data_IF_945063841060
#
_entry.id   IF_945063841060
#
_cell.length_a   1.000
_cell.length_b   1.000
_cell.length_c   1.000
_cell.angle_alpha   90.00
_cell.angle_beta   90.00
_cell.angle_gamma   90.00
#
_symmetry.space_group_name_H-M   'P 1'
#
loop_
_entity.id
_entity.type
_entity.pdbx_description
1 polymer ?
#
# COMPACT_ATOMS: atom_id res chain seq x y z
N UNK A 1 4.21 11.01 12.90
CA UNK A 1 3.89 9.77 11.86
C UNK A 1 2.77 10.23 10.87
N UNK A 2 2.61 10.18 9.31
CA UNK A 2 2.42 10.19 8.31
C UNK A 2 2.37 9.40 8.22
N UNK A 3 1.08 8.34 7.41
CA UNK A 3 0.58 7.12 6.82
C UNK A 3 -0.51 7.91 5.50
N UNK A 4 0.18 8.07 4.42
CA UNK A 4 -0.66 7.95 2.85
C UNK A 4 -1.03 6.88 2.47
N UNK A 5 -2.12 6.90 2.09
CA UNK A 5 -2.91 5.33 1.36
C UNK A 5 -3.58 6.50 0.30
N UNK A 6 -3.12 6.22 -1.15
CA UNK A 6 -3.78 6.69 -2.39
C UNK A 6 -3.52 5.53 -3.71
N UNK A 7 -4.71 5.02 -4.15
CA UNK A 7 -5.15 4.24 -4.96
C UNK A 7 -4.08 4.97 -6.58
N UNK A 8 -3.76 3.70 -6.79
CA UNK A 8 -2.83 4.09 -8.32
C UNK A 8 -4.08 4.46 -9.16
N UNK A 9 -5.59 3.96 -9.15
CA UNK A 9 -6.19 4.05 -10.46
C UNK A 9 -6.03 3.42 -11.00
N UNK A 10 -5.51 4.42 -12.72
CA UNK A 10 -5.17 4.10 -14.00
C UNK A 10 -3.74 3.82 -13.86
N UNK A 11 -2.93 4.69 -13.18
CA UNK A 11 -1.26 4.82 -12.82
C UNK A 11 -0.88 3.17 -12.42
N UNK A 12 0.46 3.70 -12.57
CA UNK A 12 1.39 2.74 -11.87
C UNK A 12 1.61 3.44 -10.53
N UNK A 13 2.16 2.44 -9.79
CA UNK A 13 2.76 2.71 -8.29
C UNK A 13 3.50 3.81 -8.52
N UNK A 14 5.01 3.86 -9.38
CA UNK A 14 5.95 5.00 -9.72
C UNK A 14 5.44 6.24 -9.86
N UNK A 15 4.09 6.53 -11.08
CA UNK A 15 3.92 7.23 -11.81
C UNK A 15 2.96 8.15 -10.45
N UNK A 16 2.39 7.28 -9.54
CA UNK A 16 1.71 8.05 -8.26
C UNK A 16 2.84 8.62 -7.04
N UNK A 17 3.52 8.03 -7.20
CA UNK A 17 4.99 8.40 -5.93
C UNK A 17 5.76 9.74 -6.98
N UNK A 18 6.05 9.21 -7.83
CA UNK A 18 6.22 10.81 -8.59
C UNK A 18 5.41 12.01 -8.45
N UNK A 19 4.25 11.55 -9.01
CA UNK A 19 3.58 13.03 -8.99
C UNK A 19 3.31 13.25 -7.36
N UNK A 20 3.27 12.73 -6.29
CA UNK A 20 3.64 12.80 -4.66
C UNK A 20 4.91 14.03 -4.70
N UNK A 21 5.95 13.34 -5.31
CA UNK A 21 6.79 14.35 -5.08
C UNK A 21 7.39 15.35 -5.92
N UNK A 22 6.79 15.20 -7.32
CA UNK A 22 6.64 16.73 -7.97
C UNK A 22 5.80 17.68 -7.10
N UNK A 23 4.44 17.19 -6.23
CA UNK A 23 3.70 18.09 -6.26
C UNK A 23 4.79 18.68 -4.30
N UNK A 24 5.34 17.97 -3.90
CA UNK A 24 6.31 18.75 -3.16
C UNK A 24 7.41 19.58 -3.39
N UNK A 25 7.95 19.19 -4.67
CA UNK A 25 8.99 20.44 -5.41
C UNK A 25 8.31 21.39 -5.99
N UNK A 26 7.12 21.23 -6.38
CA UNK A 26 6.36 22.68 -6.92
C UNK A 26 6.18 23.66 -5.42
N UNK A 27 5.86 23.30 -4.74
CA UNK A 27 5.43 23.89 -3.06
C UNK A 27 6.95 24.33 -2.41
N UNK A 28 7.99 23.90 -3.22
CA UNK A 28 9.13 24.65 -2.54
C UNK A 28 9.68 23.33 -1.46
N UNK A 29 9.18 22.49 -1.26
CA UNK A 29 9.40 21.24 0.07
C UNK A 29 10.48 20.30 -0.44
N UNK A 30 10.98 19.81 0.39
CA UNK A 30 11.87 18.97 0.26
C UNK A 30 11.10 17.09 -0.15
N UNK A 31 11.72 16.85 -0.58
CA UNK A 31 11.45 14.93 -0.77
C UNK A 31 11.38 14.34 0.22
N UNK A 32 10.06 13.81 0.49
CA UNK A 32 10.41 12.58 1.43
C UNK A 32 11.81 11.52 1.67
N UNK A 33 12.35 12.05 3.26
CA UNK A 33 13.03 11.22 3.12
C UNK A 33 13.18 9.78 3.63
N UNK A 34 13.78 8.76 3.76
CA UNK A 34 13.71 7.55 4.14
C UNK A 34 14.02 7.95 5.47
N UNK A 35 14.48 8.46 6.13
CA UNK A 35 14.87 8.57 7.64
C UNK A 35 13.22 9.07 8.41
N UNK A 36 12.61 9.41 7.61
CA UNK A 36 10.90 10.67 7.78
C UNK A 36 9.76 9.19 8.49
N UNK A 37 9.60 9.26 9.44
CA UNK A 37 8.08 8.66 9.81
C UNK A 37 6.96 9.23 8.56
N UNK A 38 7.04 9.07 7.59
CA UNK A 38 5.49 9.24 6.68
C UNK A 38 6.33 7.64 5.48
N UNK A 39 4.75 7.09 5.39
CA UNK A 39 4.55 6.14 4.82
C UNK A 39 3.87 6.24 3.68
N UNK A 40 3.78 5.66 2.35
CA UNK A 40 3.27 5.67 1.30
C UNK A 40 2.54 4.85 0.83
N UNK A 41 1.69 4.18 0.94
CA UNK A 41 0.79 2.80 0.24
C UNK A 41 0.05 3.45 -0.73
N UNK A 42 0.40 2.56 -2.05
CA UNK A 42 -0.27 3.11 -3.67
C UNK A 42 -0.40 1.60 -3.86
N UNK A 43 -2.38 1.81 -3.79
CA UNK A 43 -2.73 -0.17 -4.07
C UNK A 43 -2.63 0.28 -5.69
N UNK A 44 -2.23 -0.57 -6.33
CA UNK A 44 -2.41 -0.76 -8.00
C UNK A 44 -4.30 -0.86 -8.19
N UNK A 45 -4.81 0.20 -8.70
CA UNK A 45 -6.25 0.15 -9.05
C UNK A 45 -6.77 0.30 -7.58
N UNK A 46 -7.10 0.26 -7.09
CA UNK A 46 -8.28 0.29 -5.53
C UNK A 46 -7.54 -0.95 -4.48
N UNK A 47 -7.63 0.00 -3.58
CA UNK A 47 -7.58 -0.93 -2.25
C UNK A 47 -8.25 -2.53 -2.07
N UNK A 48 -9.59 -2.33 -2.74
CA UNK A 48 -10.21 -3.87 -2.61
C UNK A 48 -9.28 -4.83 -3.19
N UNK A 49 -8.54 -4.49 -4.00
CA UNK A 49 -7.56 -5.77 -4.58
C UNK A 49 -6.77 -6.09 -4.21
N UNK A 50 -5.98 -5.45 -2.70
CA UNK A 50 -5.39 -6.08 -1.66
C UNK A 50 -6.33 -7.13 -0.70
N UNK A 51 -7.50 -6.48 -0.43
CA UNK A 51 -8.32 -7.23 0.35
C UNK A 51 -8.38 -8.78 0.01
N UNK A 52 -9.00 -8.46 -1.57
CA UNK A 52 -9.51 -9.78 -2.31
C UNK A 52 -7.95 -11.08 -2.42
N UNK A 53 -6.89 -10.23 -2.44
CA UNK A 53 -5.72 -11.18 -2.30
C UNK A 53 -5.72 -11.88 -1.47
N UNK A 54 -5.98 -11.32 -0.04
CA UNK A 54 -5.64 -11.21 1.29
C UNK A 54 -6.65 -12.37 1.79
N UNK A 55 -8.01 -12.69 0.72
CA UNK A 55 -8.80 -13.54 1.11
C UNK A 55 -8.60 -15.08 0.45
N UNK A 56 -7.31 -15.12 -0.52
CA UNK A 56 -6.36 -16.01 -0.85
C UNK A 56 -7.25 -16.13 -2.30
N UNK A 57 -7.66 -14.76 -3.19
CA UNK A 57 -8.09 -14.90 -4.56
C UNK A 57 -6.89 -14.53 -5.09
N UNK A 58 -6.77 -14.93 -6.52
CA UNK A 58 -5.56 -14.59 -7.72
C UNK A 58 -6.31 -13.40 -7.90
N UNK A 59 -5.46 -11.98 -8.00
CA UNK A 59 -5.78 -10.74 -8.15
C UNK A 59 -5.24 -10.25 -9.51
N UNK A 60 -5.85 -9.61 -10.57
CA UNK A 60 -5.33 -8.68 -11.38
C UNK A 60 -5.69 -7.10 -11.06
N UNK A 61 -4.44 -6.73 -10.94
CA UNK A 61 -3.63 -5.22 -10.89
C UNK A 61 -4.17 -4.53 -11.65
N UNK A 62 -5.16 -5.01 -13.08
CA UNK A 62 -5.50 -3.96 -14.05
C UNK A 62 -6.95 -3.73 -13.88
N UNK A 63 -8.23 -4.46 -13.51
CA UNK A 63 -9.58 -4.71 -13.37
C UNK A 63 -10.14 -3.89 -11.67
N UNK A 64 -10.92 -3.48 -11.92
CA UNK A 64 -11.93 -2.86 -10.72
C UNK A 64 -12.11 -3.93 -10.15
N UNK A 65 -11.83 -4.12 -8.63
CA UNK A 65 -12.70 -4.94 -7.65
C UNK A 65 -13.97 -3.94 -6.93
N UNK A 66 -14.71 -4.80 -6.28
CA UNK A 66 -15.88 -3.94 -5.92
C UNK A 66 -15.77 -3.44 -4.39
N UNK A 67 -16.10 -2.22 -4.02
CA UNK A 67 -15.99 -1.59 -2.81
C UNK A 67 -17.27 -2.72 -1.61
N UNK A 68 -16.69 -3.08 -0.67
CA UNK A 68 -16.84 -3.90 0.29
C UNK A 68 -18.10 -3.16 1.25
N UNK A 69 -19.50 -2.96 0.42
CA UNK A 69 -20.85 -1.72 1.10
C UNK A 69 -20.80 -2.96 2.73
N UNK A 70 -21.02 -1.76 3.48
CA UNK A 70 -22.34 -2.23 4.84
C UNK A 70 -21.05 -3.34 5.68
N UNK A 71 -20.00 -3.79 5.52
CA UNK A 71 -19.33 -4.48 5.88
C UNK A 71 -17.27 -4.15 5.63
N UNK A 72 -17.28 -3.44 5.84
CA UNK A 72 -15.63 -2.54 5.81
C UNK A 72 -14.78 -3.12 6.84
N UNK A 73 -15.91 -3.38 8.07
CA UNK A 73 -14.85 -3.66 9.04
C UNK A 73 -14.72 -5.69 8.72
N UNK A 74 -15.33 -6.14 7.93
CA UNK A 74 -14.81 -7.81 7.88
C UNK A 74 -13.24 -7.62 7.23
N UNK A 75 -12.80 -6.39 6.49
CA UNK A 75 -11.15 -6.78 6.19
C UNK A 75 -10.51 -6.73 7.30
N UNK A 76 -10.84 -6.12 8.33
CA UNK A 76 -9.81 -6.10 9.49
C UNK A 76 -9.06 -7.28 9.93
N UNK A 77 -9.25 -8.85 9.90
CA UNK A 77 -8.73 -9.84 10.22
C UNK A 77 -7.73 -10.44 9.16
N UNK A 78 -8.07 -9.95 7.92
CA UNK A 78 -7.08 -9.73 6.40
C UNK A 78 -6.18 -8.89 6.87
N UNK A 79 -6.48 -7.52 7.20
CA UNK A 79 -5.14 -6.73 7.23
C UNK A 79 -4.36 -7.38 8.43
N UNK A 80 -4.70 -7.76 9.52
CA UNK A 80 -4.36 -8.30 10.53
C UNK A 80 -3.00 -9.31 10.06
N UNK A 81 -3.32 -10.23 9.27
CA UNK A 81 -2.37 -11.23 8.59
C UNK A 81 -1.96 -10.75 7.71
N UNK A 82 -1.89 -9.91 7.25
CA UNK A 82 -1.00 -9.07 6.24
C UNK A 82 -0.12 -9.01 6.81
N UNK A 83 -0.28 -7.64 8.58
CA UNK A 83 0.74 -7.38 9.01
C UNK A 83 1.73 -8.48 9.43
N UNK A 84 1.32 -9.19 9.97
CA UNK A 84 1.95 -10.23 10.17
C UNK A 84 2.73 -10.97 9.04
N UNK A 85 2.12 -11.61 8.02
CA UNK A 85 2.97 -11.75 6.99
C UNK A 85 4.31 -10.48 6.10
N UNK A 86 3.92 -9.28 6.31
CA UNK A 86 4.99 -8.32 5.48
C UNK A 86 6.35 -8.51 6.57
N UNK A 87 5.72 -8.51 8.20
CA UNK A 87 7.27 -8.40 9.12
C UNK A 87 7.86 -9.81 9.48
N UNK A 88 7.24 -10.71 9.04
CA UNK A 88 7.65 -12.26 8.21
C UNK A 88 8.60 -12.33 7.64
N UNK A 89 8.56 -11.25 5.83
CA UNK A 89 8.96 -11.63 5.21
C UNK A 89 8.44 -12.77 4.16
N UNK A 90 7.22 -12.97 4.81
CA UNK A 90 6.62 -14.85 4.44
C UNK A 90 5.24 -14.44 3.41
N UNK A 91 5.35 -14.02 2.49
CA UNK A 91 4.38 -13.07 1.24
C UNK A 91 3.69 -14.41 0.36
N UNK A 92 2.61 -14.54 0.34
CA UNK A 92 2.84 -15.87 -0.67
C UNK A 92 2.67 -16.01 -2.10
N UNK A 93 3.25 -17.08 -2.80
CA UNK A 93 3.22 -17.32 -4.32
C UNK A 93 1.93 -15.97 -4.75
N UNK A 94 2.46 -15.39 -5.80
CA UNK A 94 1.37 -14.48 -6.65
C UNK A 94 1.33 -13.21 -6.10
N UNK A 95 1.68 -12.44 -5.06
CA UNK A 95 1.33 -11.04 -4.89
C UNK A 95 1.64 -10.56 -5.18
N UNK A 96 0.55 -8.90 -5.53
CA UNK A 96 0.35 -7.95 -6.34
C UNK A 96 1.53 -7.23 -6.18
N UNK A 97 2.13 -6.61 -6.96
CA UNK A 97 3.39 -5.50 -7.07
C UNK A 97 3.25 -4.94 -6.26
N UNK A 98 2.14 -3.84 -5.88
CA UNK A 98 2.07 -2.55 -5.72
C UNK A 98 2.05 -3.18 -3.67
N UNK A 99 1.37 -4.48 -3.70
CA UNK A 99 1.88 -4.60 -2.09
C UNK A 99 3.24 -5.25 -1.76
N UNK A 100 3.60 -5.83 -2.56
CA UNK A 100 5.27 -5.99 -2.35
C UNK A 100 5.94 -5.10 -2.31
N UNK A 101 5.45 -3.71 -2.13
CA UNK A 101 6.39 -2.40 -2.52
C UNK A 101 5.71 -1.78 -0.82
N UNK A 102 4.40 -2.02 -0.49
CA UNK A 102 3.96 -1.61 0.30
C UNK A 102 4.57 -2.21 1.58
N UNK A 103 4.98 -3.72 1.43
CA UNK A 103 5.57 -4.41 2.58
C UNK A 103 7.01 -4.19 2.79
N UNK A 104 7.61 -3.70 2.12
CA UNK A 104 9.13 -3.05 2.07
C UNK A 104 8.93 -1.69 2.95
N UNK A 105 8.03 -0.64 3.07
CA UNK A 105 7.59 0.10 3.34
C UNK A 105 7.45 -0.20 4.98
N UNK A 106 6.69 -0.78 5.59
CA UNK A 106 6.32 -1.43 6.58
C UNK A 106 7.35 -1.66 7.65
N UNK A 107 8.84 -2.55 7.52
CA UNK A 107 9.70 -2.31 8.28
C UNK A 107 10.32 -1.34 9.13
N UNK A 108 10.21 -0.11 7.91
CA UNK A 108 11.09 1.05 7.90
C UNK A 108 10.24 1.97 9.11
N UNK A 109 8.89 1.94 9.19
CA UNK A 109 8.24 2.90 9.41
C UNK A 109 8.37 2.23 10.57
N UNK A 110 7.76 1.09 11.34
CA UNK A 110 8.43 0.55 12.57
C UNK A 110 9.58 1.24 13.32
N UNK A 111 10.57 0.62 12.40
CA UNK A 111 12.09 1.03 13.04
C UNK A 111 11.91 2.50 13.85
N UNK A 112 11.30 3.28 12.77
CA UNK A 112 11.20 4.92 13.15
C UNK A 112 10.06 5.19 14.39
N UNK A 113 9.43 4.21 14.85
CA UNK A 113 8.57 4.06 16.07
C UNK A 113 8.89 3.98 17.63
N UNK A 114 10.46 3.09 17.56
CA UNK A 114 10.59 2.56 18.59
C UNK A 114 11.66 3.09 19.00
#
# INVERSE_FOLDING_TARGET
>A
MLIVLIDADTKTVEERLKQLNDSLIEDSQESCKSDESIAIFVPKRNIETWIHYLQGETVDEEIVYAKFTNNESACKPYVEKLVNQCSQGSLAVNVPLSLQVACREFPRILRLLE
#
